data_IF_948527690243
#
_entry.id   IF_948527690243
#
_cell.length_a   1.000
_cell.length_b   1.000
_cell.length_c   1.000
_cell.angle_alpha   90.00
_cell.angle_beta   90.00
_cell.angle_gamma   90.00
#
_symmetry.space_group_name_H-M   'P 1'
#
loop_
_entity.id
_entity.type
_entity.pdbx_description
1 polymer ?
#
# COMPACT_ATOMS: atom_id res chain seq x y z
N UNK A 1 1.88 -1.90 -23.25
CA UNK A 1 3.41 -1.50 -21.85
C UNK A 1 3.03 -2.47 -20.98
N UNK A 2 4.28 -2.90 -20.42
CA UNK A 2 4.56 -4.19 -19.83
C UNK A 2 4.05 -3.91 -18.21
N UNK A 3 3.50 -2.78 -17.89
CA UNK A 3 2.59 -2.53 -16.19
C UNK A 3 1.51 -1.99 -17.07
N UNK A 4 0.68 -1.98 -15.81
CA UNK A 4 -0.49 -1.01 -15.58
C UNK A 4 -0.02 -0.17 -14.47
N UNK A 5 -0.48 0.61 -14.58
CA UNK A 5 -0.64 1.54 -13.12
C UNK A 5 -2.15 1.85 -11.99
N UNK A 6 -1.90 1.55 -10.91
CA UNK A 6 -2.71 1.47 -10.03
C UNK A 6 -2.21 2.87 -9.13
N UNK A 7 -3.08 3.64 -8.36
CA UNK A 7 -2.53 4.86 -7.88
C UNK A 7 -3.54 4.75 -6.29
N UNK A 8 -3.28 5.60 -5.56
CA UNK A 8 -3.67 5.74 -4.11
C UNK A 8 -4.04 7.46 -4.41
N UNK A 9 -5.40 7.47 -5.18
CA UNK A 9 -5.81 8.64 -5.48
C UNK A 9 -6.30 10.07 -4.62
N UNK A 10 -6.43 9.51 -3.43
CA UNK A 10 -6.74 10.25 -2.24
C UNK A 10 -5.61 11.58 -1.65
N UNK A 11 -4.15 11.05 -2.40
CA UNK A 11 -3.09 11.72 -2.54
C UNK A 11 -3.30 13.30 -3.07
N UNK A 12 -4.09 13.03 -4.38
CA UNK A 12 -3.86 14.10 -5.25
C UNK A 12 -5.71 14.96 -4.93
N UNK A 13 -6.54 14.67 -4.00
CA UNK A 13 -7.69 14.69 -3.67
C UNK A 13 -8.83 13.98 -2.68
N UNK A 14 -9.25 14.90 -2.18
CA UNK A 14 -10.05 13.92 -0.20
C UNK A 14 -11.35 13.55 -0.80
N UNK A 15 -11.62 14.73 -2.02
CA UNK A 15 -13.16 13.93 -2.49
C UNK A 15 -12.73 13.05 -3.76
N UNK A 16 -13.67 11.95 -3.57
CA UNK A 16 -13.92 10.99 -4.77
C UNK A 16 -14.39 11.67 -6.16
N UNK A 17 -14.95 12.65 -6.54
CA UNK A 17 -14.86 13.28 -7.23
C UNK A 17 -13.39 14.00 -7.62
N UNK A 18 -12.93 14.40 -7.37
CA UNK A 18 -11.69 14.99 -7.42
C UNK A 18 -10.30 13.42 -7.75
N UNK A 19 -10.02 12.76 -6.92
CA UNK A 19 -9.99 11.04 -7.51
C UNK A 19 -9.93 11.04 -8.90
N UNK A 20 -11.47 10.66 -8.99
CA UNK A 20 -11.71 10.62 -10.45
C UNK A 20 -11.19 11.04 -11.80
N UNK A 21 -11.08 12.68 -11.38
CA UNK A 21 -10.72 13.53 -12.09
C UNK A 21 -8.78 13.31 -12.49
N UNK A 22 -8.53 13.57 -11.11
CA UNK A 22 -7.17 12.83 -11.25
C UNK A 22 -6.73 11.70 -11.91
N UNK A 23 -6.96 10.94 -11.58
CA UNK A 23 -6.87 9.34 -12.46
C UNK A 23 -7.08 9.60 -13.72
N UNK A 24 -8.31 10.53 -14.26
CA UNK A 24 -8.18 10.28 -15.30
C UNK A 24 -7.79 11.56 -16.04
N UNK A 25 -7.38 12.79 -15.75
CA UNK A 25 -5.78 13.37 -16.12
C UNK A 25 -4.68 12.71 -16.69
N UNK A 26 -4.97 11.38 -15.62
CA UNK A 26 -3.27 10.67 -15.93
C UNK A 26 -3.44 9.24 -16.53
N UNK A 27 -4.70 9.15 -16.83
CA UNK A 27 -4.79 8.17 -17.90
C UNK A 27 -4.64 7.05 -17.48
N UNK A 28 -4.87 6.36 -15.65
CA UNK A 28 -4.26 5.40 -14.60
C UNK A 28 -6.07 4.87 -14.64
N UNK A 29 -7.04 4.10 -14.77
CA UNK A 29 -8.15 3.02 -14.99
C UNK A 29 -7.75 1.77 -13.61
N UNK A 30 -6.83 2.09 -12.73
CA UNK A 30 -7.03 1.36 -11.57
C UNK A 30 -6.93 2.28 -10.41
N UNK A 31 -7.43 1.64 -9.23
CA UNK A 31 -7.43 2.59 -8.06
C UNK A 31 -7.10 1.49 -6.58
N UNK A 32 -5.87 1.86 -6.09
CA UNK A 32 -6.13 1.45 -5.26
C UNK A 32 -6.76 2.47 -4.04
N UNK A 33 -7.93 1.89 -3.46
CA UNK A 33 -8.87 2.83 -2.94
C UNK A 33 -8.44 2.52 -1.39
N UNK A 34 -8.44 3.95 -0.96
CA UNK A 34 -7.98 4.29 0.91
C UNK A 34 -9.15 5.12 1.85
N UNK A 35 -9.34 6.07 0.64
CA UNK A 35 -9.98 7.27 1.56
C UNK A 35 -11.05 7.69 0.33
N UNK A 36 -11.95 8.13 0.66
CA UNK A 36 -13.42 8.66 -0.18
C UNK A 36 -13.92 9.58 0.98
N UNK A 37 -14.30 10.28 0.43
CA UNK A 37 -14.81 11.95 0.74
C UNK A 37 -14.08 12.16 2.41
N UNK A 38 -12.91 12.34 2.18
CA UNK A 38 -12.07 12.48 3.87
C UNK A 38 -12.73 11.46 4.42
N UNK A 39 -13.39 10.34 4.64
CA UNK A 39 -13.19 8.73 5.20
C UNK A 39 -12.55 7.88 4.96
N UNK A 40 -11.60 7.06 6.08
CA UNK A 40 -11.33 5.66 5.70
C UNK A 40 -12.38 5.08 4.98
N UNK A 41 -11.57 4.12 3.49
CA UNK A 41 -12.83 3.25 2.87
C UNK A 41 -13.71 2.22 3.77
N UNK A 42 -13.05 1.62 5.11
CA UNK A 42 -13.13 0.74 5.82
C UNK A 42 -14.21 0.97 6.36
N UNK A 43 -14.48 2.79 6.69
CA UNK A 43 -16.04 2.91 7.09
C UNK A 43 -17.19 3.25 6.34
N UNK A 44 -16.96 2.29 5.12
CA UNK A 44 -18.34 2.27 4.18
C UNK A 44 -19.31 1.09 4.41
N UNK A 45 -20.24 1.30 4.32
CA UNK A 45 -21.03 0.34 3.89
C UNK A 45 -21.31 -0.02 2.61
N UNK A 46 -21.54 -1.22 2.91
CA UNK A 46 -21.31 -2.50 1.52
C UNK A 46 -22.49 -1.70 0.59
N UNK A 47 -23.80 -0.70 0.57
CA UNK A 47 -24.19 -0.25 -0.36
C UNK A 47 -23.64 1.25 -0.69
N UNK A 48 -23.20 1.63 0.04
CA UNK A 48 -22.21 2.94 -0.43
C UNK A 48 -21.07 2.27 -0.97
N UNK A 49 -20.12 1.32 -1.05
CA UNK A 49 -19.41 0.46 -1.64
C UNK A 49 -20.20 0.20 -3.30
N UNK A 50 -21.06 -0.53 -3.02
CA UNK A 50 -21.49 -0.51 -4.30
C UNK A 50 -22.19 0.38 -5.34
N UNK A 51 -22.77 1.78 -5.07
CA UNK A 51 -22.61 2.86 -5.55
C UNK A 51 -21.23 3.66 -6.05
N UNK A 52 -20.16 3.30 -4.76
CA UNK A 52 -18.83 3.87 -5.62
C UNK A 52 -18.26 3.36 -6.51
N UNK A 53 -18.53 1.75 -6.46
CA UNK A 53 -18.01 1.48 -7.24
C UNK A 53 -18.48 1.21 -8.78
N UNK A 54 -20.01 1.48 -9.10
CA UNK A 54 -20.96 2.44 -10.39
C UNK A 54 -20.44 3.37 -10.68
N UNK A 55 -19.99 3.96 -9.90
CA UNK A 55 -19.57 5.88 -9.66
C UNK A 55 -18.13 5.73 -10.96
N UNK A 56 -17.30 4.58 -9.92
CA UNK A 56 -16.40 4.44 -10.52
C UNK A 56 -15.83 3.78 -11.99
N UNK A 57 -16.57 2.66 -12.32
CA UNK A 57 -17.14 2.25 -13.83
C UNK A 57 -17.49 2.78 -14.82
N UNK A 58 -18.14 3.90 -14.37
CA UNK A 58 -19.21 5.10 -15.14
C UNK A 58 -17.59 5.80 -15.45
N UNK A 59 -16.60 6.22 -14.81
CA UNK A 59 -15.03 6.84 -15.58
C UNK A 59 -14.68 6.10 -15.93
N UNK A 60 -14.54 4.51 -16.22
CA UNK A 60 -13.51 4.07 -16.94
C UNK A 60 -12.85 3.58 -15.71
N UNK A 61 -12.58 3.71 -14.56
CA UNK A 61 -12.09 2.95 -13.19
C UNK A 61 -12.46 1.74 -12.59
N UNK A 62 -11.28 1.13 -12.32
CA UNK A 62 -11.65 -0.34 -11.53
C UNK A 62 -11.30 0.00 -10.09
N UNK A 63 -11.60 -0.45 -9.27
CA UNK A 63 -10.78 -1.03 -7.84
C UNK A 63 -9.80 -1.94 -7.90
N UNK A 64 -8.75 -1.79 -7.89
CA UNK A 64 -7.56 -2.99 -7.49
C UNK A 64 -7.55 -3.32 -6.50
N UNK A 65 -7.09 -2.80 -5.41
CA UNK A 65 -6.83 -3.21 -4.36
C UNK A 65 -7.71 -2.32 -3.30
N UNK A 66 -8.28 -2.77 -1.91
CA UNK A 66 -8.26 -2.30 -0.84
C UNK A 66 -7.08 -1.92 -0.32
N UNK A 67 -6.45 -0.63 -0.28
CA UNK A 67 -5.34 -0.14 0.85
C UNK A 67 -6.39 0.18 2.17
N UNK A 68 -6.06 -1.16 3.07
CA UNK A 68 -6.84 -0.67 3.83
C UNK A 68 -5.87 -0.67 5.32
N UNK A 69 -6.67 -0.54 6.12
CA UNK A 69 -5.47 -0.21 7.83
C UNK A 69 -5.46 -1.85 8.59
N UNK A 70 -5.92 -3.09 8.22
CA UNK A 70 -6.30 -3.89 8.81
C UNK A 70 -4.70 -4.64 9.29
N UNK A 71 -4.19 -4.58 10.14
CA UNK A 71 -3.28 -4.96 10.58
C UNK A 71 -2.08 -3.73 11.14
N UNK A 72 -2.70 -2.77 11.31
CA UNK A 72 -1.98 -1.68 11.73
C UNK A 72 -2.78 -1.00 12.82
N UNK A 73 -2.84 -2.01 14.14
CA UNK A 73 -3.20 -1.92 15.65
C UNK A 73 -1.82 -2.60 16.24
N UNK A 74 -1.87 -2.22 17.57
CA UNK A 74 -0.82 -2.62 18.40
C UNK A 74 -0.94 -3.95 18.88
N UNK A 75 0.10 -4.97 18.73
CA UNK A 75 -0.17 -6.24 18.75
C UNK A 75 -0.57 -6.50 19.74
N UNK A 76 -0.79 -6.20 21.20
CA UNK A 76 -1.34 -6.22 22.80
C UNK A 76 -2.71 -5.67 22.85
N UNK A 77 -3.35 -5.49 21.72
CA UNK A 77 -4.42 -4.78 21.16
C UNK A 77 -4.86 -6.60 21.46
N UNK A 78 -6.82 -6.48 21.76
CA UNK A 78 -7.35 -7.49 21.71
C UNK A 78 -7.34 -8.04 19.78
N UNK A 79 -7.60 -9.16 19.70
CA UNK A 79 -7.52 -9.27 18.10
C UNK A 79 -9.00 -9.56 17.82
N UNK A 80 -9.89 -10.36 18.52
CA UNK A 80 -11.21 -10.67 18.74
C UNK A 80 -11.29 -9.08 17.62
N UNK A 81 -11.88 -8.16 17.82
CA UNK A 81 -12.37 -7.00 17.12
C UNK A 81 -12.53 -6.87 16.20
N UNK A 82 -10.33 -6.74 15.90
CA UNK A 82 -9.59 -6.80 14.65
C UNK A 82 -9.80 -7.37 13.51
N UNK A 83 -10.58 -8.70 13.66
CA UNK A 83 -10.54 -9.87 12.80
C UNK A 83 -12.11 -9.69 12.05
N UNK A 84 -13.17 -9.09 13.46
CA UNK A 84 -14.33 -8.91 12.58
C UNK A 84 -14.40 -7.98 12.16
N UNK A 85 -13.45 -6.73 11.96
CA UNK A 85 -12.97 -5.34 10.92
C UNK A 85 -12.71 -6.04 9.54
N UNK A 86 -11.93 -7.02 10.04
CA UNK A 86 -11.31 -7.53 8.53
C UNK A 86 -12.39 -7.91 7.94
N UNK A 87 -13.71 -9.13 8.58
CA UNK A 87 -14.66 -9.74 7.76
C UNK A 87 -15.39 -9.25 7.20
N UNK A 88 -15.72 -7.67 7.49
CA UNK A 88 -16.45 -6.42 6.68
C UNK A 88 -15.71 -5.83 5.83
N UNK A 89 -14.24 -5.71 5.87
CA UNK A 89 -13.52 -5.11 4.63
C UNK A 89 -13.83 -6.20 3.68
N UNK A 90 -13.91 -7.61 4.02
CA UNK A 90 -13.83 -8.75 3.05
C UNK A 90 -14.87 -7.95 2.33
N UNK A 91 -16.25 -8.52 3.12
CA UNK A 91 -17.36 -7.65 1.94
C UNK A 91 -17.46 -6.36 1.03
N UNK A 92 -16.79 -5.60 1.74
CA UNK A 92 -16.46 -4.55 1.31
C UNK A 92 -16.01 -4.39 0.07
N UNK A 93 -14.73 -5.20 -0.07
CA UNK A 93 -13.69 -5.52 -0.93
C UNK A 93 -14.69 -5.98 -2.24
N UNK A 94 -15.42 -7.19 -1.81
CA UNK A 94 -16.61 -7.63 -2.71
C UNK A 94 -17.18 -6.93 -3.18
N UNK A 95 -17.60 -6.12 -2.91
CA UNK A 95 -19.10 -5.05 -2.77
C UNK A 95 -18.08 -3.78 -3.84
N UNK A 96 -17.01 -3.59 -3.70
CA UNK A 96 -16.63 -2.47 -4.54
C UNK A 96 -15.59 -3.36 -5.83
N UNK A 97 -15.63 -4.73 -5.74
CA UNK A 97 -14.75 -5.53 -6.90
C UNK A 97 -13.91 -5.28 -6.93
N UNK A 98 -12.88 -5.38 -5.45
CA UNK A 98 -11.54 -5.33 -5.19
C UNK A 98 -10.98 -6.86 -5.60
N UNK A 99 -9.76 -7.18 -6.25
CA UNK A 99 -9.58 -8.69 -5.97
C UNK A 99 -8.00 -8.83 -4.71
N UNK A 100 -7.82 -7.48 -4.54
CA UNK A 100 -7.13 -7.81 -3.94
C UNK A 100 -6.82 -6.62 -2.20
N UNK A 101 -6.54 -7.18 -1.19
CA UNK A 101 -6.87 -6.66 -0.05
C UNK A 101 -5.06 -6.31 0.31
N UNK A 102 -4.75 -5.25 0.63
CA UNK A 102 -3.36 -4.64 1.83
C UNK A 102 -3.39 -4.56 2.53
N UNK A 103 -2.75 -4.90 3.72
CA UNK A 103 -2.66 -5.15 5.06
C UNK A 103 -1.35 -4.96 5.78
N UNK A 104 -0.88 -5.56 6.83
CA UNK A 104 0.13 -4.87 8.06
C UNK A 104 0.29 -6.17 8.82
N UNK A 105 1.17 -6.26 9.47
CA UNK A 105 1.89 -7.06 10.62
C UNK A 105 1.70 -6.63 12.22
N UNK A 106 1.20 -5.80 12.54
CA UNK A 106 0.85 -4.99 13.75
C UNK A 106 2.09 -4.16 14.06
N UNK A 107 1.46 -2.99 14.76
CA UNK A 107 2.77 -2.21 15.65
C UNK A 107 3.06 -3.06 16.82
N UNK A 108 4.35 -2.92 16.97
CA UNK A 108 5.22 -3.58 18.25
C UNK A 108 5.71 -2.31 19.50
N UNK A 109 5.55 -2.80 20.31
CA UNK A 109 6.54 -1.83 21.17
C UNK A 109 8.03 -1.58 21.02
N UNK A 110 8.32 -0.58 21.16
CA UNK A 110 9.28 -0.29 20.93
C UNK A 110 10.42 -0.88 21.85
N UNK A 111 9.99 -1.10 23.47
CA UNK A 111 11.23 -1.43 24.03
C UNK A 111 11.36 -3.00 24.23
N UNK A 112 10.65 -4.00 23.05
CA UNK A 112 10.82 -5.54 23.35
C UNK A 112 11.45 -5.75 21.72
N UNK A 113 11.72 -7.01 21.88
CA UNK A 113 12.47 -7.46 20.44
C UNK A 113 11.81 -7.64 19.88
N UNK A 114 11.21 -7.72 18.55
CA UNK A 114 10.50 -8.49 17.46
C UNK A 114 10.13 -9.82 17.73
N UNK A 115 11.14 -10.10 18.19
CA UNK A 115 11.16 -11.82 17.59
C UNK A 115 9.68 -12.62 19.16
N UNK A 116 9.50 -11.86 20.50
CA UNK A 116 8.89 -12.20 21.36
C UNK A 116 7.44 -12.61 20.56
N UNK A 117 6.98 -11.67 19.59
CA UNK A 117 5.67 -11.00 19.22
C UNK A 117 5.26 -12.37 17.65
N UNK A 118 6.74 -13.24 17.36
CA UNK A 118 6.65 -14.14 16.01
C UNK A 118 5.31 -14.66 15.81
N UNK A 119 5.28 -15.57 16.86
CA UNK A 119 4.14 -16.35 16.97
C UNK A 119 2.73 -16.04 16.73
N UNK A 120 2.76 -14.43 17.44
CA UNK A 120 1.00 -14.01 18.07
C UNK A 120 0.96 -13.56 16.82
N UNK A 121 2.06 -12.68 15.97
CA UNK A 121 1.81 -11.92 14.85
C UNK A 121 1.57 -13.46 13.55
N UNK A 122 2.36 -14.39 13.03
CA UNK A 122 2.00 -15.36 12.65
C UNK A 122 0.51 -16.10 12.35
N UNK A 123 0.31 -16.15 13.95
CA UNK A 123 -1.25 -16.81 13.96
C UNK A 123 -2.30 -15.90 13.69
N UNK A 124 -2.18 -14.51 13.78
CA UNK A 124 -3.31 -13.25 13.86
C UNK A 124 -3.56 -13.21 12.03
N UNK A 125 -2.42 -13.29 11.68
CA UNK A 125 -2.11 -13.24 10.16
C UNK A 125 -2.69 -14.16 9.58
N UNK A 126 -2.34 -15.65 9.99
CA UNK A 126 -3.06 -16.54 9.26
C UNK A 126 -4.60 -16.57 9.91
N UNK A 127 -5.39 -15.79 10.69
CA UNK A 127 -6.76 -16.05 11.01
C UNK A 127 -6.84 -15.39 9.98
N UNK A 128 -6.53 -13.59 9.67
CA UNK A 128 -6.92 -13.18 7.93
C UNK A 128 -7.06 -14.10 7.29
N UNK A 129 -5.67 -15.01 6.80
CA UNK A 129 -5.84 -15.91 5.35
C UNK A 129 -6.78 -17.02 5.53
N UNK A 130 -7.19 -17.85 6.80
CA UNK A 130 -8.23 -18.40 7.06
C UNK A 130 -9.94 -17.62 6.61
N UNK A 131 -9.97 -16.54 7.28
CA UNK A 131 -11.05 -15.50 6.69
C UNK A 131 -11.43 -15.19 5.33
N UNK A 132 -10.31 -14.89 4.99
CA UNK A 132 -10.55 -14.51 3.37
C UNK A 132 -10.93 -16.05 2.04
N UNK A 133 -10.50 -17.32 3.16
CA UNK A 133 -10.32 -18.37 1.78
C UNK A 133 -12.03 -18.57 1.60
N UNK A 134 -11.74 -18.78 -0.16
CA UNK A 134 -12.80 -19.16 -0.91
C UNK A 134 -13.36 -17.62 -1.33
N UNK A 135 -13.05 -16.29 -0.64
CA UNK A 135 -13.67 -15.83 -0.88
C UNK A 135 -13.13 -14.79 -2.77
N UNK A 136 -11.72 -15.04 -3.15
CA UNK A 136 -11.37 -14.86 -4.28
C UNK A 136 -10.50 -13.66 -4.23
N UNK A 137 -10.69 -13.10 -3.40
CA UNK A 137 -9.35 -11.80 -2.70
C UNK A 137 -7.87 -12.72 -2.09
N UNK A 138 -7.14 -11.99 -3.22
CA UNK A 138 -5.81 -11.97 -2.77
C UNK A 138 -4.80 -11.44 -1.77
N UNK A 139 -4.68 -11.57 -0.35
CA UNK A 139 -4.15 -10.82 0.40
C UNK A 139 -3.10 -10.59 0.49
N UNK A 140 -2.44 -9.13 0.25
CA UNK A 140 -1.41 -8.89 0.07
C UNK A 140 -0.41 -7.93 1.51
N UNK A 141 0.39 -8.64 2.53
CA UNK A 141 1.36 -7.98 3.44
C UNK A 141 2.25 -6.66 2.68
N UNK A 142 2.05 -5.76 3.35
CA UNK A 142 3.33 -4.43 3.06
C UNK A 142 3.94 -4.54 4.10
N UNK A 143 5.51 -4.47 3.36
CA UNK A 143 6.42 -3.53 4.46
C UNK A 143 6.17 -2.01 5.20
N UNK A 144 6.31 -2.09 5.95
CA UNK A 144 6.24 -1.22 6.94
C UNK A 144 6.95 -0.47 8.30
N UNK A 145 6.85 1.22 8.73
CA UNK A 145 7.91 0.59 9.77
C UNK A 145 7.10 0.11 11.50
N UNK A 146 7.84 0.19 12.22
CA UNK A 146 7.26 0.02 13.23
C UNK A 146 6.15 -0.84 13.30
N UNK A 147 6.09 -1.88 12.16
CA UNK A 147 5.25 -3.05 12.48
C UNK A 147 6.11 -4.69 12.70
N UNK A 148 5.74 -6.34 12.64
CA UNK A 148 6.83 -6.75 12.47
C UNK A 148 7.46 -7.10 10.85
N UNK A 149 6.95 -6.82 10.81
CA UNK A 149 7.43 -6.81 8.75
C UNK A 149 8.14 -5.38 8.61
N UNK A 150 8.57 -4.38 9.21
CA UNK A 150 9.63 -3.73 8.84
C UNK A 150 11.18 -3.79 8.48
N UNK A 151 11.51 -5.49 8.49
CA UNK A 151 12.56 -5.74 7.66
C UNK A 151 12.44 -6.80 7.30
N UNK A 152 13.41 -7.12 6.10
CA UNK A 152 12.96 -8.01 4.86
C UNK A 152 13.30 -9.39 4.97
N UNK A 153 13.99 -9.78 6.17
CA UNK A 153 14.17 -11.24 6.84
C UNK A 153 12.69 -11.82 7.51
N UNK A 154 11.98 -10.17 8.52
CA UNK A 154 11.17 -10.49 9.19
C UNK A 154 10.19 -10.41 8.01
N UNK A 155 9.73 -10.31 6.81
CA UNK A 155 8.67 -10.27 5.73
C UNK A 155 8.99 -11.37 5.30
N UNK A 156 10.52 -11.67 4.64
CA UNK A 156 10.59 -13.36 4.14
C UNK A 156 10.01 -14.19 5.31
N UNK A 157 10.26 -14.28 6.75
CA UNK A 157 9.86 -15.19 7.46
C UNK A 157 8.18 -15.25 7.77
N UNK A 158 7.36 -14.46 7.40
CA UNK A 158 5.88 -14.23 7.36
C UNK A 158 5.27 -14.77 6.09
N UNK A 159 5.96 -14.94 5.06
CA UNK A 159 6.06 -15.28 3.82
C UNK A 159 6.07 -16.87 3.49
N UNK A 160 7.21 -17.39 4.35
CA UNK A 160 7.73 -18.86 4.46
C UNK A 160 6.33 -19.39 5.15
N UNK A 161 6.22 -18.75 6.09
CA UNK A 161 4.79 -19.60 7.19
C UNK A 161 3.47 -19.37 6.11
N UNK A 162 3.15 -18.16 5.49
CA UNK A 162 2.00 -18.01 5.17
C UNK A 162 1.65 -18.02 3.64
N UNK A 163 2.14 -19.21 2.99
CA UNK A 163 2.30 -18.90 1.59
C UNK A 163 1.28 -18.76 0.69
N UNK A 164 0.37 -18.32 0.83
CA UNK A 164 -1.30 -17.85 0.35
C UNK A 164 -1.18 -16.21 0.81
N UNK A 165 -0.17 -15.80 1.71
CA UNK A 165 -0.11 -14.03 1.85
C UNK A 165 0.75 -13.57 1.19
N UNK A 166 0.18 -13.02 -0.31
CA UNK A 166 1.44 -12.04 -0.63
C UNK A 166 2.18 -11.10 -0.75
N UNK A 167 3.20 -10.50 -1.02
CA UNK A 167 3.65 -9.22 -0.77
C UNK A 167 3.41 -8.04 -1.30
N UNK A 168 3.38 -7.02 -1.30
CA UNK A 168 3.61 -5.78 -1.70
C UNK A 168 4.92 -5.19 -1.28
N UNK A 169 6.05 -4.89 -2.30
CA UNK A 169 6.83 -4.31 -1.46
C UNK A 169 7.07 -2.88 -2.00
N UNK A 170 7.36 -2.34 -0.69
CA UNK A 170 7.44 -0.50 -0.93
C UNK A 170 8.95 -0.68 -0.39
N UNK A 171 9.61 0.39 -1.70
CA UNK A 171 11.20 0.68 -1.29
C UNK A 171 11.43 1.28 -0.65
N UNK A 172 10.68 2.43 -0.67
CA UNK A 172 10.72 3.87 0.63
C UNK A 172 10.73 3.49 1.87
N UNK A 173 9.34 2.54 2.50
CA UNK A 173 9.61 1.64 3.49
C UNK A 173 10.68 1.25 3.79
N UNK A 174 11.57 0.44 3.35
CA UNK A 174 12.86 -0.04 3.77
C UNK A 174 13.68 0.93 3.80
N UNK A 175 13.76 2.11 2.99
CA UNK A 175 14.98 3.09 3.18
C UNK A 175 14.91 3.31 4.12
N UNK A 176 13.56 3.80 5.06
CA UNK A 176 12.81 4.47 6.02
C UNK A 176 13.03 3.29 6.90
N UNK A 177 13.21 2.15 7.02
CA UNK A 177 13.91 1.45 7.97
C UNK A 177 15.44 1.21 8.26
N UNK A 178 15.72 1.47 7.41
CA UNK A 178 17.37 1.17 7.28
C UNK A 178 17.94 -0.27 6.76
N UNK A 179 16.56 -0.29 5.67
CA UNK A 179 17.02 -1.86 4.96
C UNK A 179 17.49 -1.66 3.22
N UNK A 180 18.13 -1.73 2.97
CA UNK A 180 18.64 -1.52 1.60
C UNK A 180 17.81 -2.94 0.75
N UNK A 181 17.71 -1.85 -0.34
CA UNK A 181 16.59 -2.40 -1.28
C UNK A 181 16.42 -3.44 -1.98
N UNK A 182 18.04 -3.68 -2.98
CA UNK A 182 18.10 -4.94 -3.79
C UNK A 182 18.24 -6.17 -2.61
N UNK A 183 19.26 -6.07 -1.64
CA UNK A 183 18.80 -7.18 -0.44
C UNK A 183 17.62 -7.74 -0.34
N UNK A 184 16.61 -6.74 -0.01
CA UNK A 184 15.19 -7.10 0.43
C UNK A 184 14.43 -7.51 -0.73
N UNK A 185 14.88 -6.87 -2.23
CA UNK A 185 13.94 -7.71 -3.20
C UNK A 185 14.70 -9.20 -3.57
N UNK A 186 15.99 -9.58 -3.40
CA UNK A 186 16.52 -10.60 -3.25
C UNK A 186 15.84 -12.03 -2.45
N UNK A 187 15.33 -11.54 -1.59
CA UNK A 187 14.89 -12.38 -0.16
C UNK A 187 13.04 -12.11 -0.55
N UNK A 188 12.38 -11.12 -1.17
CA UNK A 188 11.16 -10.69 -1.06
C UNK A 188 10.79 -10.97 -2.40
N UNK A 189 11.47 -11.10 -3.89
CA UNK A 189 11.20 -11.26 -4.97
C UNK A 189 9.96 -12.32 -5.43
N UNK A 190 10.12 -13.71 -5.00
CA UNK A 190 9.40 -14.54 -5.06
C UNK A 190 7.78 -14.45 -4.39
N UNK A 191 7.76 -13.69 -3.54
CA UNK A 191 6.57 -13.85 -3.05
C UNK A 191 5.60 -12.05 -3.18
N UNK A 192 6.41 -11.15 -3.92
CA UNK A 192 5.77 -10.22 -4.55
C UNK A 192 4.65 -10.03 -5.59
N UNK A 193 3.65 -9.57 -5.05
CA UNK A 193 2.28 -9.70 -5.99
C UNK A 193 2.39 -8.20 -6.81
N UNK A 194 2.40 -7.31 -6.19
CA UNK A 194 2.63 -5.78 -6.47
C UNK A 194 3.64 -5.27 -6.06
N UNK A 195 3.96 -3.72 -6.84
CA UNK A 195 4.62 -3.08 -5.48
C UNK A 195 3.98 -1.44 -5.38
N UNK A 196 4.35 -0.79 -4.27
CA UNK A 196 4.24 0.23 -4.63
C UNK A 196 5.25 1.51 -4.78
N UNK A 197 4.96 2.24 -5.79
CA UNK A 197 5.91 3.26 -6.15
C UNK A 197 6.07 4.34 -5.52
N UNK A 198 6.88 4.91 -4.35
CA UNK A 198 7.27 5.65 -3.55
C UNK A 198 8.81 4.96 -3.50
N UNK A 199 9.64 6.46 -3.57
CA UNK A 199 11.32 6.48 -3.24
C UNK A 199 11.17 7.51 -2.23
N UNK A 200 12.49 7.36 -1.84
CA UNK A 200 13.08 7.82 -0.73
C UNK A 200 14.87 8.21 -0.62
N UNK A 201 15.30 9.41 0.05
CA UNK A 201 16.63 9.33 0.08
C UNK A 201 17.32 8.65 1.29
N UNK A 202 18.27 8.71 1.71
CA UNK A 202 18.75 7.96 2.83
C UNK A 202 18.60 8.17 3.97
N UNK A 203 17.93 9.60 4.34
CA UNK A 203 17.46 10.35 5.19
C UNK A 203 15.99 10.13 5.89
N UNK A 204 15.55 9.11 4.78
CA UNK A 204 13.91 9.11 4.78
C UNK A 204 12.99 9.70 4.39
N UNK A 205 13.50 11.12 3.67
CA UNK A 205 12.75 12.51 2.49
C UNK A 205 11.90 11.68 1.73
N UNK A 206 11.18 11.96 1.18
CA UNK A 206 10.34 11.10 0.05
C UNK A 206 10.31 11.92 -1.20
N UNK A 207 11.01 11.63 -1.94
CA UNK A 207 11.48 11.81 -3.12
C UNK A 207 10.26 11.43 -4.94
N UNK A 208 10.35 12.12 -5.83
CA UNK A 208 9.58 11.09 -6.73
C UNK A 208 10.45 10.25 -7.40
N UNK A 209 9.85 9.02 -8.10
CA UNK A 209 10.50 7.91 -8.30
C UNK A 209 11.10 7.35 -9.56
N UNK A 210 12.58 7.38 -8.98
CA UNK A 210 14.14 7.32 -9.44
C UNK A 210 14.84 8.60 -9.22
N UNK A 211 14.64 9.46 -7.96
CA UNK A 211 15.10 10.56 -7.68
C UNK A 211 16.07 9.96 -6.33
N UNK A 212 15.51 8.98 -6.04
CA UNK A 212 15.92 8.68 -4.32
C UNK A 212 17.00 7.10 -4.58
N UNK A 213 16.83 6.26 -2.85
CA UNK A 213 17.90 5.46 -3.28
C UNK A 213 17.05 3.80 -3.18
N UNK A 214 15.78 4.11 -3.65
CA UNK A 214 15.04 2.41 -4.05
C UNK A 214 15.46 1.77 -5.00
N UNK A 215 16.48 2.41 -5.92
CA UNK A 215 16.55 1.28 -7.18
C UNK A 215 15.64 0.63 -7.93
N UNK A 216 14.73 1.77 -7.99
CA UNK A 216 13.35 1.34 -8.65
C UNK A 216 13.74 1.20 -10.47
N UNK A 217 14.59 1.44 -10.90
CA UNK A 217 15.08 1.13 -12.25
C UNK A 217 15.52 -0.29 -11.96
N UNK A 218 16.40 -0.81 -11.01
CA UNK A 218 17.25 -2.37 -10.62
C UNK A 218 16.21 -3.40 -10.54
N UNK A 219 15.21 -2.72 -9.33
CA UNK A 219 13.58 -3.52 -9.02
C UNK A 219 12.82 -3.92 -10.50
N UNK A 220 12.26 -3.23 -10.84
CA UNK A 220 11.50 -2.78 -12.52
C UNK A 220 12.18 -3.68 -13.10
N UNK A 221 13.10 -4.33 -13.29
CA UNK A 221 14.28 -4.94 -14.23
C UNK A 221 14.00 -6.42 -13.81
N UNK A 222 13.92 -6.68 -12.80
CA UNK A 222 13.79 -8.04 -12.07
C UNK A 222 12.00 -8.26 -11.61
N UNK A 223 11.29 -7.23 -11.59
CA UNK A 223 9.98 -7.68 -11.49
C UNK A 223 8.96 -8.26 -12.52
N UNK A 224 8.36 -8.98 -11.94
CA UNK A 224 7.99 -10.04 -12.90
C UNK A 224 6.02 -9.71 -13.08
N UNK A 225 5.30 -9.15 -11.77
CA UNK A 225 3.93 -8.88 -11.67
C UNK A 225 3.85 -7.91 -13.34
N UNK A 226 2.56 -7.31 -12.94
CA UNK A 226 1.74 -6.25 -13.97
C UNK A 226 1.30 -5.05 -13.27
N UNK A 227 1.45 -4.96 -12.20
CA UNK A 227 0.47 -3.67 -11.57
C UNK A 227 2.04 -3.29 -10.75
N UNK A 228 1.82 -1.81 -10.93
CA UNK A 228 2.88 -1.22 -10.09
C UNK A 228 1.08 0.01 -9.33
N UNK A 229 1.84 0.16 -7.87
CA UNK A 229 0.76 1.12 -7.36
C UNK A 229 1.68 2.46 -7.01
N UNK A 230 1.07 3.90 -7.16
CA UNK A 230 1.82 4.88 -7.43
C UNK A 230 1.02 5.25 -5.44
N UNK A 231 1.89 5.62 -4.78
CA UNK A 231 1.66 6.07 -3.37
C UNK A 231 2.80 6.80 -3.32
N UNK A 232 2.99 8.36 -4.32
CA UNK A 232 4.03 9.48 -4.07
C UNK A 232 4.47 10.01 -2.94
N UNK A 233 3.51 10.22 -1.77
CA UNK A 233 3.63 10.73 -0.65
C UNK A 233 4.37 12.54 -0.60
N UNK A 234 4.50 12.68 -2.18
CA UNK A 234 5.17 13.73 -2.47
C UNK A 234 4.38 15.19 -1.47
N UNK A 235 3.12 15.25 -1.26
CA UNK A 235 2.73 16.48 -0.57
C UNK A 235 1.64 16.21 0.55
N UNK A 236 1.61 16.82 1.47
CA UNK A 236 1.01 16.43 2.62
C UNK A 236 -0.97 16.70 2.43
N UNK A 237 -1.33 14.86 2.50
CA UNK A 237 -2.84 15.05 1.65
C UNK A 237 -3.21 14.75 3.42
N UNK A 238 -4.62 15.13 3.03
CA UNK A 238 -5.75 14.27 4.02
C UNK A 238 -5.82 12.82 4.23
N UNK A 239 -5.58 12.48 5.55
CA UNK A 239 -5.98 11.19 6.00
C UNK A 239 -3.90 10.74 6.12
N UNK A 240 -3.44 11.63 6.03
CA UNK A 240 -1.63 10.63 6.04
C UNK A 240 -1.69 10.57 7.66
N UNK A 241 -1.91 11.79 8.48
CA UNK A 241 -1.62 11.51 9.73
C UNK A 241 -2.02 10.20 10.50
N UNK A 242 -3.17 9.66 10.21
CA UNK A 242 -3.91 8.44 10.17
C UNK A 242 -3.13 7.03 10.24
N UNK A 243 -2.33 7.15 8.66
CA UNK A 243 -1.11 6.08 8.42
C UNK A 243 -0.21 6.31 9.16
N UNK A 244 0.19 7.04 9.80
CA UNK A 244 1.76 7.06 10.95
C UNK A 244 1.36 6.82 12.11
N UNK A 245 1.96 6.16 12.68
CA UNK A 245 2.27 6.00 14.12
C UNK A 245 2.89 7.22 14.77
N UNK A 246 2.63 8.00 16.27
CA UNK A 246 3.04 8.85 16.78
C UNK A 246 4.96 8.32 16.76
N UNK A 247 5.32 9.32 16.48
CA UNK A 247 6.96 9.85 16.27
C UNK A 247 7.56 9.18 15.17
N UNK A 248 7.06 8.52 14.06
CA UNK A 248 7.35 7.74 12.65
C UNK A 248 6.70 8.61 11.33
N UNK A 249 6.86 10.27 11.20
CA UNK A 249 6.53 10.82 10.44
C UNK A 249 7.40 11.12 9.17
N UNK A 250 6.76 10.71 7.84
CA UNK A 250 7.48 11.00 6.82
C UNK A 250 7.70 12.32 6.63
N UNK A 251 9.32 12.68 6.39
CA UNK A 251 9.68 14.18 6.19
C UNK A 251 8.91 14.12 4.74
N UNK A 252 7.99 14.85 4.37
CA UNK A 252 7.55 15.44 3.26
C UNK A 252 8.24 16.55 2.77
N UNK A 253 8.76 16.75 1.87
CA UNK A 253 8.86 18.34 1.54
C UNK A 253 8.15 19.01 0.92
N UNK A 254 7.06 19.73 1.30
CA UNK A 254 5.91 20.10 0.66
C UNK A 254 6.01 21.20 -0.14
N UNK A 255 7.71 21.95 0.27
CA UNK A 255 7.43 22.90 -1.14
C UNK A 255 7.66 23.12 -2.01
N UNK A 256 7.89 21.95 -2.77
CA UNK A 256 8.01 21.99 -4.28
C UNK A 256 6.89 21.50 -5.28
N UNK A 257 6.09 21.59 -4.61
CA UNK A 257 4.63 21.14 -5.10
C UNK A 257 3.23 22.01 -4.93
N UNK A 258 2.80 22.92 -5.41
CA UNK A 258 1.44 24.04 -5.34
C UNK A 258 0.30 23.37 -5.05
N UNK A 259 0.44 22.23 -5.24
CA UNK A 259 -0.95 21.45 -5.10
C UNK A 259 -0.80 19.65 -5.14
N UNK A 260 -1.35 19.09 -4.41
CA UNK A 260 -1.60 18.13 -4.57
C UNK A 260 -1.56 17.36 -5.45
N UNK A 261 -2.32 17.92 -6.40
CA UNK A 261 -2.94 17.31 -7.83
C UNK A 261 -1.21 17.37 -8.37
N UNK A 262 -0.79 18.57 -8.47
CA UNK A 262 0.41 18.85 -8.84
C UNK A 262 1.90 17.86 -8.75
N UNK A 263 1.86 17.53 -7.27
CA UNK A 263 2.29 16.23 -6.78
C UNK A 263 2.03 15.56 -7.44
N UNK A 264 0.78 14.52 -7.71
CA UNK A 264 0.47 13.25 -8.27
C UNK A 264 0.67 13.27 -9.56
N UNK A 265 0.44 14.53 -10.25
CA UNK A 265 0.91 14.27 -11.84
C UNK A 265 2.34 14.01 -12.19
N UNK A 266 2.94 15.08 -10.95
CA UNK A 266 4.79 14.77 -11.45
C UNK A 266 5.05 13.46 -10.78
N UNK A 267 4.25 12.62 -9.54
CA UNK A 267 4.74 11.27 -9.53
C UNK A 267 4.84 10.52 -10.66
N UNK A 268 3.22 10.70 -11.32
CA UNK A 268 2.88 9.63 -12.31
C UNK A 268 4.02 9.63 -13.17
N UNK A 269 4.18 11.16 -13.67
CA UNK A 269 5.18 11.53 -14.83
C UNK A 269 6.72 10.45 -14.41
N UNK A 270 7.37 10.34 -13.56
CA UNK A 270 8.54 10.16 -13.11
C UNK A 270 8.14 9.08 -12.97
N UNK A 271 6.61 7.69 -13.10
CA UNK A 271 7.27 6.61 -12.89
C UNK A 271 6.89 5.98 -13.99
N UNK A 272 5.60 6.59 -15.44
CA UNK A 272 6.30 7.01 -16.67
C UNK A 272 7.65 6.68 -17.16
N UNK A 273 8.12 7.53 -16.81
CA UNK A 273 9.50 8.10 -17.19
C UNK A 273 10.83 6.49 -17.37
N UNK A 274 10.24 6.39 -15.63
CA UNK A 274 11.16 4.84 -15.44
C UNK A 274 10.36 3.76 -16.64
N UNK A 275 9.68 3.90 -16.90
CA UNK A 275 8.30 2.33 -17.82
C UNK A 275 9.03 2.87 -19.25
N UNK A 276 9.01 3.68 -19.20
CA UNK A 276 9.23 3.94 -21.17
C UNK A 276 10.51 3.89 -21.31
N UNK A 277 11.78 4.29 -20.81
CA UNK A 277 13.05 3.45 -21.22
C UNK A 277 13.67 2.80 -21.09
N UNK A 278 12.83 1.49 -21.36
CA UNK A 278 12.73 0.46 -21.36
C UNK A 278 12.26 -0.61 -22.28
N UNK A 279 11.50 0.40 -23.29
CA UNK A 279 11.40 -0.05 -24.77
C UNK A 279 11.88 0.28 -25.68
#
# INVERSE_FOLDING_TARGET
MRYQIAAFADEADASIAGQIDALRAEKISLLEIRGVDGRSVSELTPAEAGELRARLADAGISVWSLGSPYGKSGIREPFGPRLDEFRRGLELALALGASHIRLFSFFLPREEAPQVFRDEVLERLSRFCEAAQGSGIVLCHENEKGIYGDTAPRCAEIHRALPDLRAVFDPANFIQCGQPTLPAWELLAPYVEYMHIKDALADGSVVPAGCGEGHLPELLEQYQGTVLTLEPHLAVFEGLTALEQEGARTDIPSYRYTSNREAFAAAAAALRGLIQNRT
#
